data_IF_353330427467
#
_entry.id   IF_353330427467
#
_cell.length_a   1.000
_cell.length_b   1.000
_cell.length_c   1.000
_cell.angle_alpha   90.00
_cell.angle_beta   90.00
_cell.angle_gamma   90.00
#
_symmetry.space_group_name_H-M   'P 1'
#
loop_
_entity.id
_entity.type
_entity.pdbx_description
1 polymer ?
#
# COMPACT_ATOMS: atom_id res chain seq x y z
N UNK A 1 52.40 14.13 -30.71
CA UNK A 1 50.80 14.21 -30.94
C UNK A 1 50.86 15.46 -30.65
N UNK A 2 49.65 16.82 -30.91
CA UNK A 2 49.15 17.57 -30.64
C UNK A 2 47.66 17.61 -30.24
N UNK A 3 47.95 17.17 -28.93
CA UNK A 3 45.88 16.95 -28.18
C UNK A 3 45.57 18.20 -28.90
N UNK A 4 44.43 18.23 -29.45
CA UNK A 4 43.29 18.94 -29.47
C UNK A 4 42.49 19.28 -28.20
N UNK A 5 42.39 20.15 -27.98
CA UNK A 5 41.42 20.81 -26.52
C UNK A 5 40.31 21.32 -26.90
N UNK A 6 39.44 21.15 -26.08
CA UNK A 6 37.88 21.14 -26.02
C UNK A 6 37.71 22.65 -26.28
N UNK A 7 37.15 23.29 -27.11
CA UNK A 7 36.77 24.67 -27.17
C UNK A 7 35.34 25.01 -26.20
N UNK A 8 35.94 25.84 -25.72
CA UNK A 8 34.97 26.96 -24.68
C UNK A 8 33.37 26.91 -25.88
N UNK A 9 33.38 27.19 -26.96
CA UNK A 9 32.02 27.23 -27.72
C UNK A 9 31.57 26.19 -27.76
N UNK A 10 32.31 25.16 -27.96
CA UNK A 10 31.43 23.40 -28.10
C UNK A 10 31.07 23.00 -26.29
N UNK A 11 31.51 23.59 -25.79
CA UNK A 11 31.34 23.06 -24.18
C UNK A 11 29.47 24.11 -23.83
N UNK A 12 29.77 25.58 -24.49
CA UNK A 12 28.41 25.80 -24.15
C UNK A 12 27.69 25.34 -24.71
N UNK A 13 27.34 25.13 -26.01
CA UNK A 13 26.48 24.71 -26.75
C UNK A 13 25.91 23.21 -26.32
N UNK A 14 27.44 22.42 -25.86
CA UNK A 14 26.52 21.17 -25.03
C UNK A 14 25.48 21.61 -23.55
N UNK A 15 26.26 22.54 -22.93
CA UNK A 15 25.36 22.93 -21.65
C UNK A 15 23.99 23.42 -22.05
N UNK A 16 23.81 24.18 -22.81
CA UNK A 16 22.46 24.71 -23.75
C UNK A 16 21.51 24.01 -23.58
N UNK A 17 21.94 22.84 -24.69
CA UNK A 17 21.38 21.70 -25.04
C UNK A 17 20.71 20.79 -24.00
N UNK A 18 22.06 20.50 -23.09
CA UNK A 18 21.44 20.11 -21.52
C UNK A 18 20.83 20.31 -21.00
N UNK A 19 20.70 21.76 -20.73
CA UNK A 19 19.60 22.42 -20.23
C UNK A 19 18.10 22.95 -20.41
N UNK A 20 17.70 22.69 -22.41
CA UNK A 20 16.61 22.57 -22.38
C UNK A 20 15.65 21.20 -22.36
N UNK A 21 16.77 19.96 -22.52
CA UNK A 21 16.14 18.58 -22.12
C UNK A 21 16.30 18.34 -21.07
N UNK A 22 16.71 19.52 -19.93
CA UNK A 22 16.66 18.95 -18.34
C UNK A 22 15.20 19.76 -17.89
N UNK A 23 14.98 21.01 -18.73
CA UNK A 23 13.93 21.26 -17.91
C UNK A 23 12.67 20.63 -18.95
N UNK A 24 12.71 20.12 -20.27
CA UNK A 24 11.42 19.39 -20.38
C UNK A 24 11.43 17.93 -19.57
N UNK A 25 12.55 17.58 -19.46
CA UNK A 25 12.78 16.09 -18.71
C UNK A 25 11.97 16.14 -17.45
N UNK A 26 12.36 17.13 -16.54
CA UNK A 26 11.98 17.04 -15.06
C UNK A 26 10.01 17.16 -14.86
N UNK A 27 9.61 18.13 -15.84
CA UNK A 27 8.21 17.80 -16.13
C UNK A 27 7.44 16.78 -16.36
N UNK A 28 7.85 15.59 -17.09
CA UNK A 28 7.78 14.71 -17.78
C UNK A 28 7.72 13.66 -16.35
N UNK A 29 8.94 13.80 -15.83
CA UNK A 29 9.33 12.65 -14.83
C UNK A 29 8.38 12.89 -13.39
N UNK A 30 8.13 14.04 -13.43
CA UNK A 30 7.56 14.06 -12.16
C UNK A 30 5.80 13.63 -12.30
N UNK A 31 5.15 13.30 -13.51
CA UNK A 31 3.84 12.96 -13.59
C UNK A 31 3.83 11.56 -14.02
N UNK A 32 5.17 10.33 -14.61
CA UNK A 32 5.77 9.50 -14.29
C UNK A 32 5.82 8.82 -13.22
N UNK A 33 6.29 9.83 -12.21
CA UNK A 33 6.52 8.95 -10.70
C UNK A 33 5.13 9.47 -9.79
N UNK A 34 4.27 9.56 -10.53
CA UNK A 34 3.00 10.38 -9.48
C UNK A 34 1.95 9.22 -9.82
N UNK A 35 2.14 8.68 -11.12
CA UNK A 35 1.59 7.60 -12.16
C UNK A 35 1.68 6.61 -11.43
N UNK A 36 3.30 6.35 -11.57
CA UNK A 36 3.83 4.82 -10.63
C UNK A 36 2.83 4.20 -9.08
N UNK A 37 2.97 5.70 -8.50
CA UNK A 37 2.95 5.68 -7.31
C UNK A 37 1.42 5.10 -7.24
N UNK A 38 0.91 5.93 -7.78
CA UNK A 38 -1.04 5.50 -7.96
C UNK A 38 -0.99 3.89 -8.10
N UNK A 39 -0.53 3.80 -9.20
CA UNK A 39 -0.55 2.39 -9.40
C UNK A 39 -0.17 1.52 -8.81
N UNK A 40 0.92 1.55 -7.94
CA UNK A 40 1.64 1.11 -6.61
C UNK A 40 0.65 0.57 -5.62
N UNK A 41 -0.24 1.71 -5.22
CA UNK A 41 -1.02 1.54 -4.01
C UNK A 41 -2.12 0.71 -4.56
N UNK A 42 -2.59 0.78 -5.40
CA UNK A 42 -3.77 0.07 -6.36
C UNK A 42 -3.51 -1.80 -6.89
N UNK A 43 -2.08 -2.09 -6.99
CA UNK A 43 -1.88 -3.03 -6.96
C UNK A 43 -1.39 -4.15 -5.52
N UNK A 44 -1.09 -2.84 -4.70
CA UNK A 44 -1.03 -3.91 -2.97
C UNK A 44 -2.10 -3.36 -2.52
N UNK A 45 -2.96 -2.68 -2.45
CA UNK A 45 -4.57 -3.31 -2.27
C UNK A 45 -5.06 -4.21 -2.97
N UNK A 46 -5.06 -4.75 -4.58
CA UNK A 46 -5.40 -5.66 -4.99
C UNK A 46 -5.28 -7.11 -4.67
N UNK A 47 -3.29 -6.80 -4.40
CA UNK A 47 -2.57 -7.67 -3.92
C UNK A 47 -3.44 -8.61 -2.53
N UNK A 48 -3.38 -7.61 -1.29
CA UNK A 48 -3.45 -7.18 0.10
C UNK A 48 -4.79 -8.80 0.33
N UNK A 49 -6.35 -7.86 -0.66
CA UNK A 49 -7.24 -8.42 -0.63
C UNK A 49 -7.28 -9.84 -0.97
N UNK A 50 -6.79 -9.90 -2.02
CA UNK A 50 -6.87 -11.50 -2.59
C UNK A 50 -6.22 -12.43 -1.94
N UNK A 51 -5.11 -11.88 -0.74
CA UNK A 51 -4.21 -13.04 -0.34
C UNK A 51 -5.18 -13.09 0.82
N UNK A 52 -5.75 -12.39 1.97
CA UNK A 52 -6.25 -12.23 3.14
C UNK A 52 -7.33 -13.22 2.74
N UNK A 53 -8.60 -13.06 1.79
CA UNK A 53 -9.88 -13.77 1.37
C UNK A 53 -8.96 -15.00 0.87
N UNK A 54 -8.02 -15.67 0.28
CA UNK A 54 -7.98 -16.93 0.23
C UNK A 54 -7.31 -17.33 0.99
N UNK A 55 -6.59 -16.90 2.46
CA UNK A 55 -5.63 -17.14 3.40
C UNK A 55 -7.02 -17.31 4.30
N UNK A 56 -8.29 -16.94 4.31
CA UNK A 56 -9.39 -16.84 5.54
C UNK A 56 -10.52 -18.10 4.96
N UNK A 57 -10.37 -18.40 3.49
CA UNK A 57 -11.12 -19.23 3.21
C UNK A 57 -10.53 -20.80 3.86
N UNK A 58 -9.32 -20.80 3.36
CA UNK A 58 -8.05 -22.24 4.35
C UNK A 58 -9.19 -22.44 5.88
N UNK A 59 -9.18 -21.34 6.34
CA UNK A 59 -9.57 -21.38 7.74
C UNK A 59 -11.18 -22.56 7.75
N UNK A 60 -11.73 -22.13 6.99
CA UNK A 60 -13.12 -23.25 6.32
C UNK A 60 -12.87 -24.69 6.12
N UNK A 61 -11.78 -25.09 5.67
CA UNK A 61 -11.43 -26.46 5.30
C UNK A 61 -10.76 -26.68 6.20
N UNK A 62 -10.40 -26.01 7.51
CA UNK A 62 -9.45 -26.68 8.68
C UNK A 62 -8.06 -26.39 8.57
N UNK A 63 -7.42 -25.78 7.85
CA UNK A 63 -6.20 -25.35 7.49
C UNK A 63 -5.97 -24.22 9.21
N UNK A 64 -4.71 -24.11 9.35
CA UNK A 64 -4.04 -23.69 10.75
C UNK A 64 -3.34 -22.01 9.41
N UNK A 65 -3.86 -21.56 9.80
CA UNK A 65 -2.91 -19.71 9.02
C UNK A 65 -2.57 -19.11 9.53
N UNK A 66 -1.22 -19.11 9.55
CA UNK A 66 -0.10 -17.97 9.99
C UNK A 66 0.49 -17.09 9.46
N UNK A 67 0.21 -15.43 10.12
CA UNK A 67 0.50 -14.30 8.98
C UNK A 67 1.67 -13.71 9.82
N UNK A 68 1.94 -14.42 10.95
CA UNK A 68 2.72 -13.70 12.03
C UNK A 68 4.31 -14.62 12.51
N UNK A 69 5.05 -15.05 11.13
CA UNK A 69 6.05 -15.98 11.22
C UNK A 69 5.90 -17.32 11.94
N UNK A 70 4.34 -17.95 12.08
CA UNK A 70 4.25 -19.44 12.33
C UNK A 70 3.76 -19.37 13.91
N UNK A 71 3.91 -17.62 14.61
CA UNK A 71 3.29 -17.93 15.85
C UNK A 71 1.95 -17.56 16.15
N UNK A 72 1.02 -17.13 15.34
CA UNK A 72 -0.64 -16.79 15.55
C UNK A 72 -1.35 -17.35 14.27
N UNK A 73 -1.59 -18.17 14.66
CA UNK A 73 -3.13 -19.10 14.00
C UNK A 73 -4.30 -18.10 14.15
N UNK A 74 -4.98 -17.34 13.06
CA UNK A 74 -5.74 -16.64 12.65
C UNK A 74 -7.11 -17.03 12.72
N UNK A 75 -7.33 -18.39 12.60
CA UNK A 75 -8.91 -19.01 11.99
C UNK A 75 -9.36 -18.86 13.28
N UNK A 76 -9.00 -19.15 14.51
CA UNK A 76 -10.30 -18.72 15.51
C UNK A 76 -10.54 -16.73 15.13
N UNK A 77 -9.85 -16.23 15.08
CA UNK A 77 -10.73 -15.05 15.03
C UNK A 77 -11.72 -14.73 13.58
N UNK A 78 -11.41 -15.78 12.57
CA UNK A 78 -12.12 -15.11 11.27
C UNK A 78 -13.64 -16.07 11.43
N UNK A 79 -13.14 -17.63 12.09
CA UNK A 79 -14.71 -18.03 12.42
C UNK A 79 -15.22 -17.96 13.50
N UNK A 80 -14.75 -17.07 14.14
CA UNK A 80 -16.31 -16.48 15.45
C UNK A 80 -15.17 -14.85 15.47
N UNK A 81 -16.31 -14.00 14.83
CA UNK A 81 -16.22 -12.83 14.42
C UNK A 81 -16.62 -11.79 15.90
N UNK A 82 -15.98 -12.17 17.09
CA UNK A 82 -16.50 -11.23 18.14
C UNK A 82 -16.25 -9.68 18.12
N UNK A 83 -16.36 -8.52 18.64
CA UNK A 83 -15.90 -7.61 18.87
C UNK A 83 -14.36 -7.44 19.11
N UNK A 84 -14.24 -7.87 19.78
CA UNK A 84 -12.62 -8.58 20.63
C UNK A 84 -12.01 -9.04 19.42
N UNK A 85 -12.30 -10.82 18.76
CA UNK A 85 -11.66 -10.76 17.50
C UNK A 85 -11.26 -10.41 16.68
N UNK A 86 -12.32 -9.78 15.78
CA UNK A 86 -12.14 -8.43 14.74
C UNK A 86 -11.39 -7.62 15.29
N UNK A 87 -11.18 -7.10 16.64
CA UNK A 87 -9.96 -6.41 16.56
C UNK A 87 -8.44 -6.76 16.48
N UNK A 88 -8.27 -7.70 16.98
CA UNK A 88 -6.92 -8.52 17.32
C UNK A 88 -6.77 -9.08 15.81
N UNK A 89 -7.76 -9.62 15.08
CA UNK A 89 -7.40 -10.17 13.90
C UNK A 89 -6.94 -8.84 12.67
N UNK A 90 -7.92 -7.38 12.91
CA UNK A 90 -6.83 -6.44 11.83
C UNK A 90 -6.01 -6.10 12.59
N UNK A 91 -5.44 -5.86 13.83
CA UNK A 91 -4.04 -5.39 14.50
C UNK A 91 -3.28 -6.25 14.26
N UNK A 92 -3.47 -8.08 14.05
CA UNK A 92 -2.67 -8.65 13.22
C UNK A 92 -2.35 -8.61 11.69
N UNK A 93 -3.31 -8.36 10.80
CA UNK A 93 -3.22 -7.63 9.65
C UNK A 93 -2.70 -6.96 9.34
N UNK A 94 -2.34 -5.60 10.43
CA UNK A 94 -2.05 -4.16 10.21
C UNK A 94 0.12 -4.64 10.49
N UNK A 95 0.31 -5.96 11.69
CA UNK A 95 1.29 -6.68 11.94
C UNK A 95 1.88 -6.86 10.52
N UNK A 96 1.13 -8.18 9.97
CA UNK A 96 1.71 -8.51 9.12
C UNK A 96 2.30 -8.07 7.55
N UNK A 97 1.37 -6.64 7.46
CA UNK A 97 1.62 -6.13 6.39
C UNK A 97 3.02 -5.05 6.73
N UNK A 98 3.19 -4.62 7.95
CA UNK A 98 4.10 -3.45 7.83
C UNK A 98 5.26 -4.49 8.42
N UNK A 99 5.33 -5.08 9.44
CA UNK A 99 6.54 -5.92 10.09
C UNK A 99 7.03 -7.26 9.36
N UNK A 100 5.94 -7.96 8.80
CA UNK A 100 6.15 -9.28 8.14
C UNK A 100 6.35 -9.14 6.42
N UNK A 101 5.39 -8.48 5.70
CA UNK A 101 6.22 -8.24 4.68
C UNK A 101 6.85 -6.98 3.99
N UNK A 102 7.14 -5.94 5.08
CA UNK A 102 7.66 -4.96 5.44
C UNK A 102 7.61 -3.84 4.09
N UNK A 103 6.49 -3.83 4.41
CA UNK A 103 5.69 -2.71 3.25
C UNK A 103 5.48 -1.39 3.89
N UNK A 104 6.28 -0.35 3.54
CA UNK A 104 6.23 0.82 3.95
C UNK A 104 5.11 2.07 2.79
N UNK A 105 4.23 3.32 3.55
CA UNK A 105 3.72 3.89 3.17
C UNK A 105 4.25 4.78 1.38
N UNK A 106 3.81 4.39 0.49
CA UNK A 106 4.21 4.75 -0.87
C UNK A 106 4.58 6.03 -1.50
N UNK A 107 3.96 6.81 -0.68
CA UNK A 107 4.15 8.80 -0.78
C UNK A 107 4.99 8.89 0.28
N UNK A 108 5.38 8.43 1.64
CA UNK A 108 6.03 8.22 2.83
C UNK A 108 6.71 7.43 3.35
N UNK A 109 7.83 7.11 2.96
CA UNK A 109 8.93 6.27 3.51
C UNK A 109 8.67 6.11 4.74
N UNK A 110 8.77 6.80 5.44
CA UNK A 110 9.19 6.93 6.80
C UNK A 110 8.00 6.55 7.83
N UNK A 111 6.44 6.28 6.93
CA UNK A 111 5.56 5.80 7.47
C UNK A 111 4.96 4.97 7.46
N UNK A 112 4.49 4.22 8.35
CA UNK A 112 3.73 2.42 7.98
C UNK A 112 2.63 2.54 6.63
N UNK A 113 2.61 1.47 6.27
CA UNK A 113 1.87 0.91 4.95
C UNK A 113 0.66 0.99 5.18
N UNK A 114 0.34 0.42 6.32
CA UNK A 114 -0.70 -0.39 7.06
C UNK A 114 -1.37 0.38 8.10
N UNK A 115 -2.29 1.32 8.45
CA UNK A 115 -2.93 2.11 10.03
C UNK A 115 -4.09 1.18 10.15
N UNK A 116 -4.52 1.59 11.40
CA UNK A 116 -5.89 1.70 12.00
C UNK A 116 -6.77 2.58 12.04
N UNK A 117 -8.00 3.03 10.90
CA UNK A 117 -8.90 4.00 11.25
C UNK A 117 -9.99 3.69 12.18
N UNK A 118 -10.90 4.67 12.74
CA UNK A 118 -12.52 4.09 13.13
C UNK A 118 -13.29 4.07 11.64
N UNK A 119 -14.35 3.30 11.55
CA UNK A 119 -15.58 3.05 10.27
C UNK A 119 -15.33 4.28 9.95
N UNK A 120 -16.14 5.01 10.71
CA UNK A 120 -16.00 6.78 10.15
C UNK A 120 -15.54 7.54 9.97
N UNK A 121 -14.18 7.22 10.28
CA UNK A 121 -12.43 7.84 9.78
C UNK A 121 -12.73 8.35 8.14
N UNK A 122 -13.33 9.01 7.85
CA UNK A 122 -12.73 9.62 6.52
C UNK A 122 -11.50 9.53 5.84
N UNK A 123 -10.62 9.57 6.80
CA UNK A 123 -8.79 10.04 6.57
C UNK A 123 -8.35 8.54 6.40
N UNK A 124 -7.73 8.39 5.22
CA UNK A 124 -6.67 7.08 4.93
C UNK A 124 -5.71 8.12 4.52
N UNK A 125 -4.36 8.33 4.91
CA UNK A 125 -3.19 8.67 4.34
C UNK A 125 -2.64 8.20 3.25
N UNK A 126 -2.52 9.48 2.72
CA UNK A 126 -2.21 9.19 1.42
C UNK A 126 -0.97 8.64 0.74
N UNK A 127 -1.28 6.83 0.08
CA UNK A 127 -0.24 5.86 -0.03
C UNK A 127 -0.28 5.02 0.99
N UNK A 128 -1.11 5.10 1.81
CA UNK A 128 -1.61 3.86 2.94
C UNK A 128 -2.82 3.27 2.66
N UNK A 129 -3.01 2.13 3.26
CA UNK A 129 -3.70 1.39 3.53
C UNK A 129 -5.01 1.08 5.06
N UNK A 130 -5.42 1.67 5.11
CA UNK A 130 -6.22 1.35 6.40
C UNK A 130 -7.05 0.35 6.01
N UNK A 131 -7.11 -0.18 7.47
CA UNK A 131 -8.29 -1.23 8.23
C UNK A 131 -9.17 -0.56 9.05
N UNK A 132 -10.08 -1.22 8.91
CA UNK A 132 -11.50 -0.73 9.11
C UNK A 132 -12.13 -1.54 9.94
N UNK A 133 -12.55 -1.78 11.04
CA UNK A 133 -14.01 -2.69 11.84
C UNK A 133 -15.34 -2.78 11.23
N UNK A 134 -15.91 -3.59 11.24
CA UNK A 134 -17.30 -3.25 10.86
C UNK A 134 -17.50 -4.16 11.74
N UNK A 135 -18.42 -4.27 13.44
CA UNK A 135 -18.59 -5.53 13.98
C UNK A 135 -20.31 -5.40 13.58
N UNK A 136 -21.15 -4.34 12.76
CA UNK A 136 -22.31 -4.86 12.53
C UNK A 136 -22.15 -5.89 11.76
N UNK A 137 -21.54 -5.98 10.49
CA UNK A 137 -21.64 -7.31 9.17
C UNK A 137 -20.45 -7.64 9.65
N UNK A 138 -19.71 -8.50 10.87
CA UNK A 138 -18.73 -8.97 10.85
C UNK A 138 -17.60 -9.39 10.01
N UNK A 139 -17.11 -8.24 9.51
CA UNK A 139 -16.26 -7.99 8.18
C UNK A 139 -15.21 -6.50 9.15
N UNK A 140 -14.20 -7.10 8.27
CA UNK A 140 -13.04 -6.00 7.91
C UNK A 140 -12.94 -5.48 6.71
N UNK A 141 -13.03 -4.08 6.49
CA UNK A 141 -12.59 -2.88 5.29
C UNK A 141 -11.06 -2.46 5.32
N UNK A 142 -11.10 -2.60 4.13
CA UNK A 142 -9.67 -2.02 3.81
C UNK A 142 -9.84 -1.45 2.66
N UNK A 143 -9.47 0.06 3.11
CA UNK A 143 -9.40 1.22 2.05
C UNK A 143 -8.16 1.58 1.68
N UNK A 144 -8.08 2.16 0.32
CA UNK A 144 -6.68 2.36 0.24
C UNK A 144 -6.37 4.04 -0.50
N UNK A 145 -5.83 5.27 -0.10
CA UNK A 145 -5.71 6.40 -0.79
C UNK A 145 -4.72 6.19 -1.63
N UNK A 146 -4.86 6.64 -3.15
CA UNK A 146 -3.89 6.66 -4.04
C UNK A 146 -4.14 7.71 -4.49
N UNK A 147 -4.62 8.93 -4.52
CA UNK A 147 -4.94 9.89 -5.31
C UNK A 147 -5.61 11.48 -4.25
N UNK A 148 -5.10 10.94 -3.11
CA UNK A 148 -5.85 12.34 -1.88
C UNK A 148 -7.52 12.22 -2.23
N UNK A 149 -8.17 12.07 -3.36
CA UNK A 149 -9.30 12.04 -3.15
C UNK A 149 -10.25 11.11 -2.76
N UNK A 150 -11.07 11.78 -1.58
CA UNK A 150 -11.87 10.70 -0.86
C UNK A 150 -13.06 10.13 -1.65
N UNK A 151 -13.92 10.74 -2.35
CA UNK A 151 -14.48 9.73 -3.79
C UNK A 151 -13.78 8.69 -4.69
N UNK A 152 -12.58 8.37 -3.95
CA UNK A 152 -11.42 7.87 -5.41
C UNK A 152 -10.74 6.49 -4.34
N UNK A 153 -11.19 6.69 -3.08
CA UNK A 153 -10.81 5.52 -1.87
C UNK A 153 -10.66 4.12 -2.39
N UNK A 154 -9.75 3.38 -2.64
CA UNK A 154 -10.46 1.33 -2.90
C UNK A 154 -10.65 1.23 -1.87
N UNK A 155 -12.13 0.49 -1.68
CA UNK A 155 -12.42 0.18 -0.17
C UNK A 155 -12.91 -1.47 -1.36
N UNK A 156 -12.24 -2.55 -0.42
CA UNK A 156 -12.69 -3.71 -0.36
C UNK A 156 -13.25 -4.23 1.08
N UNK A 157 -13.83 -5.31 1.01
CA UNK A 157 -14.50 -5.98 2.35
C UNK A 157 -14.46 -7.50 2.29
N UNK A 158 -13.45 -7.66 3.25
CA UNK A 158 -13.20 -9.10 4.04
C UNK A 158 -13.95 -9.52 4.91
N UNK A 159 -15.57 -10.13 4.19
CA UNK A 159 -16.17 -10.79 5.03
C UNK A 159 -15.56 -12.21 6.04
N UNK A 160 -15.92 -12.43 7.23
CA UNK A 160 -15.64 -13.11 8.27
C UNK A 160 -16.31 -14.37 8.36
N UNK A 161 -17.76 -14.23 7.84
CA UNK A 161 -18.26 -15.83 7.77
C UNK A 161 -18.14 -16.46 7.30
N UNK A 162 -17.08 -17.40 7.36
CA UNK A 162 -16.51 -18.37 6.26
C UNK A 162 -16.12 -19.76 7.12
#
# INVERSE_FOLDING_TARGET
MKQKGFTLIELLVVVAIIGILAAVGVVAYSGYTSSAKKNAVKSRHDMLVKLYKAEFEKCNVGEKVNLLNNIVDICPYVLDPSKRHIRLLRNILILHINDTMKFKNIYNKDEDAATNKGLNSRFCDIGGICLKRDTANERIIIVSNYDDNQANYLTSYLELDY
#
